data_IF_793570604049
#
_entry.id   IF_793570604049
#
_cell.length_a   1.000
_cell.length_b   1.000
_cell.length_c   1.000
_cell.angle_alpha   90.00
_cell.angle_beta   90.00
_cell.angle_gamma   90.00
#
_symmetry.space_group_name_H-M   'P 1'
#
loop_
_entity.id
_entity.type
_entity.pdbx_description
1 polymer ?
#
# COMPACT_ATOMS: atom_id res chain seq x y z
N UNK A 1 -7.17 13.61 6.75
CA UNK A 1 -6.97 13.67 5.53
C UNK A 1 -7.57 13.72 4.21
N UNK A 2 -8.77 12.78 4.01
CA UNK A 2 -9.45 13.49 2.43
C UNK A 2 -10.49 14.78 2.77
N UNK A 3 -10.73 15.08 4.66
CA UNK A 3 -11.44 16.19 4.37
C UNK A 3 -10.77 17.32 4.54
N UNK A 4 -9.56 17.90 4.60
CA UNK A 4 -7.91 18.81 4.35
C UNK A 4 -8.14 18.82 3.26
N UNK A 5 -7.52 17.84 2.16
CA UNK A 5 -7.19 17.44 0.99
C UNK A 5 -8.13 16.57 0.54
N UNK A 6 -9.26 17.11 -0.34
CA UNK A 6 -10.64 16.66 -0.75
C UNK A 6 -9.93 15.86 -1.81
N UNK A 7 -8.86 16.54 -3.11
CA UNK A 7 -8.61 16.36 -3.95
C UNK A 7 -7.68 15.00 -3.97
N UNK A 8 -6.85 14.93 -2.34
CA UNK A 8 -5.24 14.18 -2.66
C UNK A 8 -6.20 12.43 -3.00
N UNK A 9 -5.33 12.04 -3.87
CA UNK A 9 -5.04 10.73 -4.13
C UNK A 9 -4.58 9.60 -2.71
N UNK A 10 -5.12 8.74 -2.83
CA UNK A 10 -4.76 7.68 -1.67
C UNK A 10 -4.60 6.86 -1.95
N UNK A 11 -3.92 5.72 -1.89
CA UNK A 11 -3.40 4.71 -2.17
C UNK A 11 -3.06 3.86 -0.60
N UNK A 12 -4.63 2.74 -0.19
CA UNK A 12 -4.27 1.76 0.87
C UNK A 12 -3.62 0.34 0.58
N UNK A 13 -2.44 0.04 1.23
CA UNK A 13 -2.39 -1.19 1.26
C UNK A 13 -2.63 -2.12 1.65
N UNK A 14 -3.33 -3.10 1.37
CA UNK A 14 -3.37 -4.05 2.31
C UNK A 14 -2.37 -4.65 2.70
N UNK A 15 -1.86 -5.01 3.60
CA UNK A 15 -0.68 -5.25 4.72
C UNK A 15 -0.20 -6.98 4.18
N UNK A 16 1.25 -6.79 3.95
CA UNK A 16 1.88 -7.96 3.68
C UNK A 16 1.75 -9.06 5.25
N UNK A 17 1.37 -10.27 5.12
CA UNK A 17 1.58 -11.38 5.71
C UNK A 17 3.10 -11.66 6.74
N UNK A 18 2.82 -11.92 8.01
CA UNK A 18 3.68 -12.26 8.46
C UNK A 18 4.14 -14.17 8.19
N UNK A 19 5.29 -14.31 8.48
CA UNK A 19 5.52 -15.95 8.76
C UNK A 19 4.54 -17.06 8.91
N UNK A 20 3.94 -18.26 8.24
CA UNK A 20 3.52 -19.18 8.98
C UNK A 20 3.99 -20.01 9.81
N UNK A 21 4.23 -19.95 11.09
CA UNK A 21 4.77 -20.92 11.89
C UNK A 21 3.89 -20.35 13.23
N UNK A 22 3.86 -22.01 14.17
CA UNK A 22 3.20 -22.15 15.23
C UNK A 22 3.28 -20.57 16.23
N UNK A 23 4.41 -20.48 16.14
CA UNK A 23 5.13 -18.85 17.06
C UNK A 23 4.17 -17.43 16.51
N UNK A 24 3.43 -17.36 15.13
CA UNK A 24 3.60 -16.28 14.68
C UNK A 24 1.74 -16.45 14.27
N UNK A 25 1.18 -18.12 14.49
CA UNK A 25 -0.04 -18.32 14.37
C UNK A 25 -1.56 -17.39 14.60
N UNK A 26 -1.07 -16.86 16.09
CA UNK A 26 -2.28 -15.66 16.22
C UNK A 26 -2.42 -14.14 15.85
N UNK A 27 -0.85 -14.05 15.15
CA UNK A 27 -0.64 -12.67 14.78
C UNK A 27 -1.18 -12.66 13.04
N UNK A 28 -0.36 -14.09 11.94
CA UNK A 28 -1.02 -14.48 10.99
C UNK A 28 -2.57 -13.76 10.84
N UNK A 29 -3.21 -14.58 11.80
CA UNK A 29 -4.35 -15.05 11.75
C UNK A 29 -5.29 -13.17 11.96
N UNK A 30 -4.67 -12.37 12.53
CA UNK A 30 -5.19 -11.13 12.85
C UNK A 30 -4.90 -10.29 12.05
N UNK A 31 -3.81 -10.90 11.01
CA UNK A 31 -3.32 -9.90 9.91
C UNK A 31 -4.57 -10.32 9.07
N UNK A 32 -4.62 -11.40 8.50
CA UNK A 32 -5.58 -11.97 7.76
C UNK A 32 -7.14 -11.01 7.70
N UNK A 33 -7.55 -11.17 9.48
CA UNK A 33 -8.92 -10.47 9.41
C UNK A 33 -8.73 -8.64 8.91
N UNK A 34 -7.55 -8.51 8.96
CA UNK A 34 -7.09 -7.02 8.69
C UNK A 34 -6.98 -6.62 7.40
N UNK A 35 -6.93 -7.54 6.68
CA UNK A 35 -6.29 -7.49 5.32
C UNK A 35 -8.22 -7.83 4.38
N UNK A 36 -8.69 -8.18 5.41
CA UNK A 36 -10.05 -8.55 4.44
C UNK A 36 -11.02 -7.34 4.53
N UNK A 37 -10.25 -6.37 5.85
CA UNK A 37 -11.81 -4.96 6.20
C UNK A 37 -11.32 -4.23 5.19
N UNK A 38 -10.18 -4.25 4.80
CA UNK A 38 -9.21 -2.84 4.05
C UNK A 38 -10.05 -2.77 2.54
N UNK A 39 -10.19 -3.41 1.97
CA UNK A 39 -11.14 -3.50 0.51
C UNK A 39 -12.57 -3.02 0.93
N UNK A 40 -13.31 -2.90 1.92
CA UNK A 40 -14.37 -2.86 2.35
C UNK A 40 -14.46 -1.68 2.66
N UNK A 41 -13.44 -1.17 3.28
CA UNK A 41 -13.00 0.37 4.05
C UNK A 41 -12.87 1.41 3.00
N UNK A 42 -11.67 1.54 2.11
CA UNK A 42 -11.88 2.04 0.48
C UNK A 42 -13.03 2.02 -0.19
N UNK A 43 -13.66 0.90 -0.16
CA UNK A 43 -14.96 0.71 -1.17
C UNK A 43 -15.97 2.15 -0.58
N UNK A 44 -15.94 1.74 0.93
CA UNK A 44 -16.97 3.37 1.16
C UNK A 44 -16.63 4.25 1.11
N UNK A 45 -15.02 4.63 1.25
CA UNK A 45 -14.58 6.21 0.85
C UNK A 45 -14.64 6.49 -0.70
N UNK A 46 -14.70 5.50 -1.37
CA UNK A 46 -14.55 5.44 -3.16
C UNK A 46 -16.49 6.45 -3.49
N UNK A 47 -17.66 5.08 -2.98
CA UNK A 47 -18.82 5.59 -2.56
C UNK A 47 -18.67 6.94 -2.20
N UNK A 48 -18.31 7.38 -1.68
CA UNK A 48 -18.46 8.86 -1.32
C UNK A 48 -17.48 9.68 -1.97
N UNK A 49 -17.26 9.50 -3.20
CA UNK A 49 -16.71 10.22 -4.12
C UNK A 49 -14.99 10.47 -3.68
N UNK A 50 -14.58 9.91 -2.67
CA UNK A 50 -13.38 10.56 -2.50
C UNK A 50 -11.82 9.32 -3.23
N UNK A 51 -11.58 10.11 -3.42
CA UNK A 51 -9.72 9.38 -4.67
C UNK A 51 -9.35 8.35 -3.89
N UNK A 52 -9.54 7.19 -3.80
CA UNK A 52 -9.02 6.27 -2.43
C UNK A 52 -9.15 5.17 -3.21
N UNK A 53 -7.98 4.32 -2.97
CA UNK A 53 -7.33 2.61 -3.79
C UNK A 53 -7.17 1.87 -2.64
N UNK A 54 -7.88 0.89 -3.02
CA UNK A 54 -6.63 -0.44 -2.25
C UNK A 54 -6.04 -0.99 -2.97
N UNK A 55 -4.39 -1.16 -2.72
CA UNK A 55 -3.35 -1.96 -3.04
C UNK A 55 -3.00 -2.95 -2.56
N UNK A 56 -3.36 -3.96 -3.42
CA UNK A 56 -3.30 -5.78 -2.97
C UNK A 56 -1.99 -6.31 -3.00
N UNK A 57 -1.68 -6.08 -1.12
CA UNK A 57 -0.43 -6.85 -1.32
C UNK A 57 -0.10 -8.20 -0.97
N UNK A 58 -1.79 -8.48 -0.60
CA UNK A 58 -2.05 -9.79 0.06
C UNK A 58 -1.37 -11.19 -0.69
N UNK A 59 -0.90 -11.00 -1.86
CA UNK A 59 -0.04 -11.82 -2.50
C UNK A 59 1.03 -12.22 -1.58
N UNK A 60 1.48 -11.60 -1.31
CA UNK A 60 3.34 -11.70 -0.08
C UNK A 60 3.12 -13.40 0.41
N UNK A 61 1.36 -14.17 0.25
CA UNK A 61 2.29 -15.23 0.79
C UNK A 61 2.60 -16.12 -0.06
N UNK A 62 2.18 -16.14 -2.09
CA UNK A 62 3.05 -16.39 -3.07
C UNK A 62 4.02 -15.84 -3.36
N UNK A 63 4.87 -14.96 -2.34
CA UNK A 63 5.97 -14.51 -2.88
C UNK A 63 7.00 -15.52 -1.82
N UNK A 64 6.33 -16.05 -0.65
CA UNK A 64 7.65 -16.89 -0.07
C UNK A 64 7.80 -15.82 1.41
N UNK A 65 7.62 -16.67 2.69
CA UNK A 65 8.18 -16.61 4.27
C UNK A 65 9.66 -15.90 4.10
N UNK A 66 10.66 -16.41 3.02
CA UNK A 66 11.99 -16.21 3.37
C UNK A 66 12.41 -14.46 2.68
N UNK A 67 11.38 -13.94 2.06
CA UNK A 67 11.52 -12.66 2.09
C UNK A 67 10.99 -11.81 3.51
N UNK A 68 11.02 -12.49 4.56
CA UNK A 68 10.69 -11.87 5.53
C UNK A 68 11.98 -12.22 6.92
N UNK A 69 12.78 -11.06 6.85
CA UNK A 69 14.28 -11.00 7.97
C UNK A 69 14.00 -11.89 9.49
N UNK A 70 12.77 -11.30 9.93
CA UNK A 70 12.23 -11.37 11.49
C UNK A 70 10.97 -12.28 11.82
N UNK A 71 10.50 -12.66 10.65
CA UNK A 71 8.86 -13.01 10.32
C UNK A 71 7.46 -12.15 10.28
N UNK A 72 7.97 -10.73 10.01
CA UNK A 72 7.54 -9.29 10.14
C UNK A 72 7.72 -8.34 9.02
N UNK A 73 9.20 -8.15 8.95
CA UNK A 73 9.76 -7.57 8.31
C UNK A 73 10.45 -8.16 6.72
N UNK A 74 10.52 -7.13 5.97
CA UNK A 74 10.54 -7.79 4.98
C UNK A 74 12.80 -8.20 4.67
N UNK A 75 13.03 -8.64 4.08
CA UNK A 75 14.41 -8.94 3.90
C UNK A 75 14.83 -7.09 2.62
N UNK A 76 15.81 -7.13 1.99
CA UNK A 76 15.76 -6.32 0.79
C UNK A 76 15.32 -6.50 -0.43
N UNK A 77 15.61 -7.88 -0.82
CA UNK A 77 15.30 -8.55 -2.04
C UNK A 77 13.34 -8.36 -1.67
N UNK A 78 13.15 -8.64 -0.47
CA UNK A 78 11.52 -8.10 -0.14
C UNK A 78 11.02 -7.06 -0.45
N UNK A 79 12.21 -5.73 0.11
CA UNK A 79 11.25 -4.34 -0.04
C UNK A 79 11.69 -4.15 -1.36
N UNK A 80 12.61 -4.82 -2.44
CA UNK A 80 12.34 -4.50 -3.98
C UNK A 80 11.63 -5.06 -4.41
N UNK A 81 11.03 -5.97 -4.04
CA UNK A 81 9.72 -6.85 -4.58
C UNK A 81 8.36 -5.98 -4.68
N UNK A 82 8.61 -5.39 -2.90
CA UNK A 82 7.27 -4.85 -2.47
C UNK A 82 7.38 -3.27 -2.80
N UNK A 83 8.57 -2.73 -3.45
CA UNK A 83 9.03 -1.50 -4.51
C UNK A 83 8.11 -1.86 -6.13
N UNK A 84 8.14 -3.11 -6.78
CA UNK A 84 7.68 -3.39 -7.97
C UNK A 84 6.42 -3.11 -8.11
N UNK A 85 5.71 -3.79 -6.79
CA UNK A 85 4.29 -3.45 -6.51
C UNK A 85 3.67 -2.13 -6.49
N UNK A 86 4.67 -1.34 -5.39
CA UNK A 86 4.27 -0.05 -5.19
C UNK A 86 3.93 0.73 -6.68
N UNK A 87 5.31 0.20 -7.54
CA UNK A 87 5.58 1.19 -8.91
C UNK A 87 4.39 1.00 -9.40
N UNK A 88 4.08 -0.44 -9.61
CA UNK A 88 3.01 -1.16 -10.31
C UNK A 88 1.27 0.07 -10.49
N UNK A 89 1.26 -0.19 -8.96
CA UNK A 89 -0.22 0.42 -8.61
C UNK A 89 -0.16 1.88 -8.85
N UNK A 90 0.87 2.62 -8.47
CA UNK A 90 1.24 4.13 -8.48
C UNK A 90 1.28 4.28 -10.35
N UNK A 91 1.45 3.94 -10.83
CA UNK A 91 1.35 3.71 -12.36
C UNK A 91 -0.06 3.46 -13.02
N UNK A 92 -0.80 3.07 -12.11
CA UNK A 92 -2.51 2.80 -12.57
C UNK A 92 -3.22 3.76 -11.72
N UNK A 93 -2.84 4.80 -11.31
CA UNK A 93 -3.78 5.87 -10.18
C UNK A 93 -4.47 6.21 -12.03
N UNK A 94 -5.96 6.65 -11.91
CA UNK A 94 -6.61 7.36 -12.53
C UNK A 94 -5.78 8.78 -12.79
N UNK A 95 -5.22 8.94 -14.29
CA UNK A 95 -4.72 10.70 -14.47
C UNK A 95 -5.80 11.32 -14.10
N UNK A 96 -7.02 11.09 -14.15
CA UNK A 96 -8.10 12.02 -14.00
C UNK A 96 -7.91 12.27 -12.57
N UNK A 97 -7.32 11.76 -11.65
CA UNK A 97 -7.71 12.20 -10.28
C UNK A 97 -6.28 12.77 -9.68
N UNK A 98 -5.32 12.63 -10.54
CA UNK A 98 -3.90 13.93 -10.68
C UNK A 98 -4.02 15.39 -11.15
N UNK A 99 -3.96 16.08 -10.36
CA UNK A 99 -3.97 17.65 -10.62
C UNK A 99 -2.54 18.28 -10.87
N UNK A 100 -2.50 18.92 -11.82
CA UNK A 100 -0.91 20.02 -12.21
C UNK A 100 -0.50 20.14 -10.95
N UNK A 101 0.86 20.12 -11.29
CA UNK A 101 1.72 20.72 -9.62
C UNK A 101 1.46 22.35 -9.38
N UNK A 102 1.69 22.46 -8.13
CA UNK A 102 0.89 23.82 -7.22
C UNK A 102 2.22 23.98 -7.29
N UNK A 103 2.79 25.73 -7.69
CA UNK A 103 3.71 25.99 -7.51
C UNK A 103 5.12 26.25 -8.36
N UNK A 104 5.93 26.82 -8.38
CA UNK A 104 7.28 26.72 -9.42
C UNK A 104 7.77 25.63 -8.66
N UNK A 105 8.27 25.15 -10.17
CA UNK A 105 9.34 24.03 -9.79
C UNK A 105 10.72 24.55 -9.21
N UNK A 106 10.91 23.76 -8.24
CA UNK A 106 12.35 24.40 -7.17
C UNK A 106 13.56 24.89 -7.92
N UNK A 107 14.34 25.55 -7.44
CA UNK A 107 15.43 26.20 -7.52
C UNK A 107 16.49 24.94 -7.88
N UNK A 108 16.86 24.31 -8.73
CA UNK A 108 18.21 23.31 -8.80
C UNK A 108 19.60 23.64 -8.99
N UNK A 109 19.75 25.15 -9.12
CA UNK A 109 21.16 25.61 -9.16
C UNK A 109 21.71 26.25 -8.13
N UNK A 110 21.58 24.99 -6.74
CA UNK A 110 22.45 25.07 -5.80
C UNK A 110 22.78 24.09 -5.16
N UNK A 111 24.16 23.63 -6.29
CA UNK A 111 24.38 22.39 -5.73
C UNK A 111 26.07 22.38 -6.43
#
# INVERSE_FOLDING_TARGET
MTEECPDAVILVSVIINTCDSPKMHAQRERTKLCQQLIPGIVRRRQKKGKHVVAVDFSRWEEAGDNLLQDCIHPTNDGYDLMGDWWYSFITQVDEEWIQEPQGNDPDWSSN
#
